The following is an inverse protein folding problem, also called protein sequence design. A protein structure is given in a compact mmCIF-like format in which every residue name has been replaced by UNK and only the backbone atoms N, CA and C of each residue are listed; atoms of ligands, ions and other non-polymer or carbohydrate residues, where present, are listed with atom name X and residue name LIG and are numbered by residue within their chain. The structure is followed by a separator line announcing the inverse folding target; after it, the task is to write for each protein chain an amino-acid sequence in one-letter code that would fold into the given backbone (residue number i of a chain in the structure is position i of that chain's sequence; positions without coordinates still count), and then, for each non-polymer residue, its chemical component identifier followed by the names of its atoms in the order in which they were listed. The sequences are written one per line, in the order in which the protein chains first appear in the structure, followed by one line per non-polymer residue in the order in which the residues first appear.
data_IF_183834573785
#
_entry.id   IF_183834573785
#
_cell.length_a   1.000
_cell.length_b   1.000
_cell.length_c   1.000
_cell.angle_alpha   90.00
_cell.angle_beta   90.00
_cell.angle_gamma   90.00
#
_symmetry.space_group_name_H-M   'P 1'
#
loop_
_entity.id
_entity.type
_entity.pdbx_description
1 polymer ?
#
# COMPACT_ATOMS: atom_id res chain seq x y z
N UNK A 1 24.22 -22.62 -1.83
CA UNK A 1 23.27 -21.46 -1.95
C UNK A 1 22.74 -20.57 -1.56
N UNK A 2 23.29 -19.12 -1.70
CA UNK A 2 22.73 -17.98 -1.26
C UNK A 2 21.21 -17.67 -1.49
N UNK A 3 20.68 -18.08 -0.64
CA UNK A 3 19.07 -17.48 -0.65
C UNK A 3 18.91 -16.26 -1.18
N UNK A 4 18.46 -15.73 -2.40
CA UNK A 4 17.88 -14.60 -2.37
C UNK A 4 17.26 -14.06 -1.07
N UNK A 5 17.45 -12.75 -0.79
CA UNK A 5 16.72 -12.32 0.21
C UNK A 5 15.73 -11.58 -0.28
N UNK A 6 14.13 -12.25 0.07
CA UNK A 6 12.87 -11.99 -0.63
C UNK A 6 12.89 -9.99 -0.33
N UNK A 7 12.95 -9.12 -1.44
CA UNK A 7 12.38 -8.08 -1.20
C UNK A 7 11.03 -7.48 -1.14
N UNK A 8 10.47 -7.26 -0.70
CA UNK A 8 8.84 -6.81 -0.56
C UNK A 8 8.62 -5.45 -1.39
N UNK A 9 7.65 -5.68 -2.43
CA UNK A 9 7.12 -4.77 -2.98
C UNK A 9 6.93 -2.99 -2.34
N UNK A 10 7.34 -2.45 -3.24
CA UNK A 10 6.69 -0.92 -3.29
C UNK A 10 5.29 -0.88 -3.13
N UNK A 11 4.74 0.01 -1.74
CA UNK A 11 3.09 0.41 -1.47
C UNK A 11 2.73 1.14 -2.48
N UNK A 12 1.41 0.66 -3.30
CA UNK A 12 1.17 1.54 -4.22
C UNK A 12 0.08 2.72 -3.40
N UNK A 13 -0.88 3.66 -4.30
CA UNK A 13 -1.69 4.59 -3.28
C UNK A 13 -2.48 4.04 -2.36
N UNK A 14 -3.34 3.11 -2.90
CA UNK A 14 -4.29 2.66 -2.12
C UNK A 14 -3.75 2.10 -0.40
N UNK A 15 -2.65 0.91 -1.19
CA UNK A 15 -1.91 0.40 0.20
C UNK A 15 -1.43 1.26 1.35
N UNK A 16 -0.79 2.87 0.56
CA UNK A 16 -0.69 3.90 1.74
C UNK A 16 -1.82 4.61 2.51
N UNK A 17 -2.76 4.25 1.96
CA UNK A 17 -4.51 5.13 2.06
C UNK A 17 -4.58 3.94 3.33
N UNK A 18 -4.72 2.53 3.36
CA UNK A 18 -5.06 1.18 4.07
C UNK A 18 -3.82 1.27 4.69
N UNK A 19 -2.90 1.43 5.28
CA UNK A 19 -1.65 1.76 6.37
C UNK A 19 -2.38 2.91 6.78
N UNK A 20 -2.63 3.98 6.73
CA UNK A 20 -2.70 4.81 7.47
C UNK A 20 -4.50 4.91 8.13
N UNK A 21 -5.50 4.72 7.22
CA UNK A 21 -6.93 4.39 8.03
C UNK A 21 -7.09 3.19 8.45
N UNK A 22 -6.72 1.95 8.14
CA UNK A 22 -6.81 1.01 8.70
C UNK A 22 -7.25 0.84 10.45
N UNK A 23 -6.20 1.15 10.95
CA UNK A 23 -6.54 1.28 12.21
C UNK A 23 -7.56 2.51 12.74
N UNK A 24 -8.00 3.48 12.15
CA UNK A 24 -9.17 4.27 12.14
C UNK A 24 -10.41 3.85 12.34
N UNK A 25 -10.40 3.03 11.04
CA UNK A 25 -11.31 1.69 10.51
C UNK A 25 -11.89 0.74 11.51
N UNK A 26 -10.46 0.24 12.34
CA UNK A 26 -11.03 -1.02 13.46
C UNK A 26 -11.44 -0.26 14.52
N UNK A 27 -10.93 1.04 14.55
CA UNK A 27 -11.45 1.56 15.82
C UNK A 27 -12.79 1.98 15.83
N UNK A 28 -13.33 2.95 14.54
CA UNK A 28 -15.04 2.85 14.32
C UNK A 28 -15.50 1.89 14.33
N UNK A 29 -15.46 0.83 13.70
CA UNK A 29 -16.36 -0.56 13.64
C UNK A 29 -15.71 -1.55 14.68
N UNK A 30 -16.44 -2.28 15.19
CA UNK A 30 -16.19 -3.38 16.23
C UNK A 30 -15.88 -4.76 15.76
N UNK A 31 -16.13 -4.66 14.04
CA UNK A 31 -15.82 -5.79 13.25
C UNK A 31 -13.92 -6.42 13.11
N UNK A 32 -13.44 -7.21 13.84
CA UNK A 32 -12.38 -7.67 13.94
C UNK A 32 -11.73 -8.66 12.49
N UNK A 33 -12.84 -8.77 11.50
CA UNK A 33 -12.75 -9.04 10.29
C UNK A 33 -11.83 -8.88 9.39
N UNK A 34 -10.48 -9.27 8.94
CA UNK A 34 -9.83 -8.63 7.99
C UNK A 34 -10.41 -8.15 6.48
N UNK A 35 -11.11 -9.00 6.43
CA UNK A 35 -12.10 -9.42 5.05
C UNK A 35 -13.05 -8.07 4.91
N UNK A 36 -13.93 -7.59 5.82
CA UNK A 36 -15.01 -6.72 6.09
C UNK A 36 -14.07 -5.17 6.23
N UNK A 37 -12.87 -5.35 6.69
CA UNK A 37 -12.10 -3.65 7.38
C UNK A 37 -11.46 -3.32 5.81
N UNK A 38 -10.99 -4.69 5.16
CA UNK A 38 -10.33 -4.60 3.50
C UNK A 38 -11.83 -3.76 2.56
N UNK A 39 -12.97 -4.55 2.74
CA UNK A 39 -13.78 -4.13 1.81
C UNK A 39 -14.61 -2.45 2.08
N UNK A 40 -14.72 -2.23 3.30
CA UNK A 40 -14.47 -0.62 3.75
C UNK A 40 -13.56 0.04 3.19
N UNK A 41 -12.63 -0.22 3.40
CA UNK A 41 -11.42 0.82 3.33
C UNK A 41 -11.20 0.81 1.33
N UNK A 42 -11.79 -0.03 0.76
CA UNK A 42 -11.82 0.06 -0.51
C UNK A 42 -12.61 0.60 -0.82
N UNK A 43 -14.10 1.16 -0.37
CA UNK A 43 -15.26 1.66 -0.59
C UNK A 43 -14.69 3.03 -0.01
N UNK A 44 -13.92 3.75 0.83
CA UNK A 44 -13.57 4.89 1.25
C UNK A 44 -12.42 5.42 0.62
N UNK A 45 -11.52 4.47 -0.15
CA UNK A 45 -10.57 4.79 -1.17
C UNK A 45 -11.57 5.34 -2.47
N UNK A 46 -12.43 4.60 -2.93
CA UNK A 46 -13.30 5.38 -3.78
C UNK A 46 -14.40 6.19 -3.78
N UNK A 47 -14.50 6.60 -2.99
CA UNK A 47 -15.27 7.74 -2.31
C UNK A 47 -14.31 9.08 -1.98
N UNK A 48 -13.01 9.00 -1.77
CA UNK A 48 -12.25 10.00 -1.65
C UNK A 48 -12.36 11.08 -3.00
N UNK A 49 -11.57 12.38 -2.72
CA UNK A 49 -11.34 13.16 -3.20
C UNK A 49 -10.44 12.71 -4.45
N UNK A 50 -10.47 13.69 -6.48
CA UNK A 50 -9.14 12.88 -6.81
C UNK A 50 -8.13 13.90 -6.36
N UNK A 51 -8.01 14.60 -5.33
CA UNK A 51 -7.02 15.67 -4.74
C UNK A 51 -6.70 14.42 -3.91
N UNK A 52 -7.12 14.38 -3.47
CA UNK A 52 -6.81 13.39 -1.55
C UNK A 52 -6.05 12.00 -2.34
N UNK A 53 -6.69 11.27 -3.41
CA UNK A 53 -5.94 10.29 -4.16
C UNK A 53 -4.78 10.93 -4.55
N UNK A 54 -4.78 11.92 -5.37
CA UNK A 54 -3.40 12.48 -5.97
C UNK A 54 -2.06 12.62 -4.93
N UNK A 55 -2.78 12.93 -3.57
CA UNK A 55 -1.67 12.88 -2.78
C UNK A 55 -0.71 11.12 -2.37
N UNK A 56 -1.76 10.51 -2.45
CA UNK A 56 -1.63 9.21 -2.37
C UNK A 56 -0.64 8.53 -3.59
N UNK A 57 -1.05 9.01 -4.51
CA UNK A 57 -0.39 8.84 -6.06
C UNK A 57 1.13 9.31 -6.37
N UNK A 58 1.08 10.65 -5.69
CA UNK A 58 2.61 11.02 -5.38
C UNK A 58 3.09 10.14 -4.73
N UNK A 59 2.76 10.15 -3.39
CA UNK A 59 3.39 9.16 -2.18
C UNK A 59 3.83 7.72 -3.40
N UNK A 60 3.00 7.16 -3.31
CA UNK A 60 3.28 5.85 -4.43
C UNK A 60 4.51 6.05 -5.30
N UNK A 61 4.67 6.93 -5.79
CA UNK A 61 5.47 7.33 -6.71
C UNK A 61 6.91 7.69 -6.33
N UNK A 62 6.95 8.61 -5.22
CA UNK A 62 8.22 8.48 -4.19
C UNK A 62 8.96 7.24 -3.56
N UNK A 63 7.73 5.85 -3.11
CA UNK A 63 8.21 5.27 -2.59
C UNK A 63 8.99 4.07 -3.32
N UNK A 64 7.75 3.89 -4.92
CA UNK A 64 8.70 3.58 -6.15
C UNK A 64 10.08 3.79 -6.13
N UNK A 65 10.64 5.30 -6.33
CA UNK A 65 11.55 5.63 -6.89
C UNK A 65 12.33 5.60 -5.85
N UNK A 66 12.25 5.70 -4.28
CA UNK A 66 13.05 5.37 -3.54
C UNK A 66 13.53 3.58 -3.17
N UNK A 67 12.06 2.65 -3.85
CA UNK A 67 12.74 1.73 -3.53
C UNK A 67 13.68 0.81 -5.25
N UNK A 68 13.70 1.56 -5.58
CA UNK A 68 14.49 1.55 -7.03
C UNK A 68 15.70 1.82 -6.68
N UNK A 69 16.05 2.99 -6.06
CA UNK A 69 17.46 3.75 -5.96
C UNK A 69 18.25 2.74 -4.38
N UNK A 70 17.41 1.94 -3.91
CA UNK A 70 17.90 1.40 -2.41
C UNK A 70 17.96 -0.17 -3.22
N UNK A 71 17.78 -0.88 -3.93
CA UNK A 71 17.27 -2.28 -4.69
C UNK A 71 17.49 -2.14 -6.55
N UNK A 72 19.05 -1.00 -6.82
CA UNK A 72 19.33 -1.56 -7.96
C UNK A 72 19.40 -2.83 -8.70
N UNK A 73 18.13 -2.96 -9.64
CA UNK A 73 18.58 -4.29 -10.12
C UNK A 73 17.24 -5.23 -9.43
N UNK A 74 16.29 -5.04 -9.09
CA UNK A 74 15.06 -4.94 -8.02
C UNK A 74 14.19 -5.13 -9.55
N UNK A 75 13.57 -6.44 -9.73
CA UNK A 75 12.16 -6.27 -10.74
C UNK A 75 11.11 -7.11 -9.98
N UNK A 76 10.20 -6.78 -10.39
CA UNK A 76 9.11 -7.46 -9.59
C UNK A 76 8.60 -8.90 -10.12
N UNK A 77 9.26 -9.27 -11.39
CA UNK A 77 9.02 -10.03 -11.98
C UNK A 77 10.01 -11.45 -11.68
N UNK A 78 11.20 -10.84 -11.49
CA UNK A 78 12.50 -11.76 -10.59
C UNK A 78 12.23 -12.47 -9.36
N UNK A 79 11.05 -11.58 -8.32
CA UNK A 79 11.08 -11.66 -6.92
C UNK A 79 9.79 -12.76 -6.63
N UNK A 80 9.40 -13.60 -7.95
CA UNK A 80 8.24 -14.75 -7.79
C UNK A 80 8.98 -15.78 -8.45
#
# INVERSE_FOLDING_TARGET
DKKRTYIKKPLNAFMLFMKEMRQKVIEECTLKESAAINQILGRKWHALERSEQAKYYEMAKKEKELHMQLHPGWSARDNY
#
